data_IF_165682193407
#
_entry.id   IF_165682193407
#
_cell.length_a   1.000
_cell.length_b   1.000
_cell.length_c   1.000
_cell.angle_alpha   90.00
_cell.angle_beta   90.00
_cell.angle_gamma   90.00
#
_symmetry.space_group_name_H-M   'P 1'
#
loop_
_entity.id
_entity.type
_entity.pdbx_description
1 polymer ?
#
# COMPACT_ATOMS: atom_id res chain seq x y z
N UNK A 1 -18.62 11.14 -41.64
CA UNK A 1 -18.04 11.64 -41.22
C UNK A 1 -17.48 11.73 -39.46
N UNK A 2 -18.42 11.93 -39.30
CA UNK A 2 -18.59 12.26 -37.59
C UNK A 2 -18.71 11.05 -36.53
N UNK A 3 -19.22 10.11 -37.12
CA UNK A 3 -19.03 9.17 -35.69
C UNK A 3 -17.80 8.00 -35.65
N UNK A 4 -17.02 8.40 -36.66
CA UNK A 4 -15.57 7.38 -35.95
C UNK A 4 -14.56 8.03 -35.24
N UNK A 5 -14.70 9.55 -35.07
CA UNK A 5 -13.69 10.25 -34.49
C UNK A 5 -14.65 10.66 -33.44
N UNK A 6 -15.83 10.42 -33.01
CA UNK A 6 -16.55 10.06 -32.10
C UNK A 6 -16.15 8.91 -31.00
N UNK A 7 -16.15 8.07 -31.83
CA UNK A 7 -16.16 6.60 -30.60
C UNK A 7 -14.46 6.57 -30.51
N UNK A 8 -13.94 7.00 -31.46
CA UNK A 8 -12.22 7.39 -30.61
C UNK A 8 -12.22 7.84 -29.78
N UNK A 9 -12.86 9.55 -29.79
CA UNK A 9 -12.99 9.91 -28.32
C UNK A 9 -12.96 9.21 -27.21
N UNK A 10 -14.61 8.18 -27.74
CA UNK A 10 -14.75 7.84 -26.45
C UNK A 10 -14.14 6.50 -25.83
N UNK A 11 -13.13 5.98 -26.70
CA UNK A 11 -12.81 5.18 -26.28
C UNK A 11 -11.55 5.25 -25.27
N UNK A 12 -10.61 6.72 -26.23
CA UNK A 12 -9.57 7.40 -25.26
C UNK A 12 -10.16 7.76 -24.06
N UNK A 13 -11.14 8.16 -23.77
CA UNK A 13 -11.80 8.91 -22.00
C UNK A 13 -12.10 7.77 -21.66
N UNK A 14 -12.48 6.45 -21.98
CA UNK A 14 -12.66 5.53 -21.12
C UNK A 14 -11.31 4.67 -21.11
N UNK A 15 -10.03 4.74 -21.50
CA UNK A 15 -8.67 4.21 -21.43
C UNK A 15 -8.40 5.15 -20.10
N UNK A 16 -8.17 6.60 -20.49
CA UNK A 16 -7.58 7.87 -19.53
C UNK A 16 -8.43 7.32 -18.23
N UNK A 17 -10.03 7.02 -18.07
CA UNK A 17 -10.39 7.02 -16.63
C UNK A 17 -9.37 5.78 -16.31
N UNK A 18 -9.28 4.88 -16.65
CA UNK A 18 -8.73 3.16 -16.24
C UNK A 18 -7.43 3.76 -16.04
N UNK A 19 -6.67 4.31 -16.77
CA UNK A 19 -5.56 4.54 -16.53
C UNK A 19 -4.94 5.76 -15.38
N UNK A 20 -5.87 6.58 -15.33
CA UNK A 20 -5.82 7.75 -14.35
C UNK A 20 -5.17 7.45 -12.98
N UNK A 21 -6.30 6.23 -12.17
CA UNK A 21 -5.83 5.48 -11.04
C UNK A 21 -4.75 5.42 -10.65
N UNK A 22 -4.11 4.81 -11.94
CA UNK A 22 -2.47 3.65 -11.80
C UNK A 22 -1.61 4.77 -12.11
N UNK A 23 -2.05 5.86 -12.51
CA UNK A 23 -1.14 6.73 -12.86
C UNK A 23 -0.46 7.43 -11.43
N UNK A 24 -1.92 7.49 -10.66
CA UNK A 24 -1.50 8.39 -9.57
C UNK A 24 -1.14 7.40 -8.70
N UNK A 25 -1.45 6.61 -8.46
CA UNK A 25 -0.95 5.97 -7.39
C UNK A 25 0.95 5.57 -7.96
N UNK A 26 0.88 4.95 -8.92
CA UNK A 26 2.83 5.43 -9.52
C UNK A 26 3.21 6.66 -8.99
N UNK A 27 2.71 7.49 -9.08
CA UNK A 27 3.53 8.82 -8.53
C UNK A 27 3.64 9.46 -7.44
N UNK A 28 2.50 8.52 -6.63
CA UNK A 28 2.50 8.67 -5.15
C UNK A 28 3.61 7.65 -4.59
N UNK A 29 3.57 6.75 -5.16
CA UNK A 29 4.42 5.62 -4.90
C UNK A 29 6.17 6.34 -4.89
N UNK A 30 6.09 6.92 -5.94
CA UNK A 30 7.35 7.67 -6.47
C UNK A 30 8.08 8.66 -5.42
N UNK A 31 6.95 9.40 -5.03
CA UNK A 31 7.07 10.81 -4.27
C UNK A 31 7.30 9.92 -2.69
N UNK A 32 6.88 9.40 -2.01
CA UNK A 32 7.12 8.31 -1.07
C UNK A 32 8.28 7.80 -0.82
N UNK A 33 8.76 7.30 -2.10
CA UNK A 33 10.30 7.04 -2.12
C UNK A 33 11.24 7.69 -1.97
N UNK A 34 11.15 8.95 -2.55
CA UNK A 34 12.47 9.88 -2.29
C UNK A 34 12.05 10.35 -0.34
N UNK A 35 10.61 10.74 -0.50
CA UNK A 35 10.94 11.18 1.15
C UNK A 35 11.18 10.03 1.73
N UNK A 36 11.43 8.76 1.86
CA UNK A 36 11.84 7.75 2.40
C UNK A 36 13.26 7.69 2.41
N UNK A 37 13.95 8.24 0.98
CA UNK A 37 15.68 8.38 1.29
C UNK A 37 16.44 9.30 1.84
N UNK A 38 15.10 10.45 1.91
CA UNK A 38 15.60 11.18 2.92
C UNK A 38 15.91 11.12 4.17
N UNK A 39 14.82 9.66 4.54
CA UNK A 39 14.95 9.65 5.90
C UNK A 39 15.73 8.43 6.07
N UNK A 40 16.64 7.64 5.20
CA UNK A 40 17.80 6.70 5.42
C UNK A 40 16.32 5.40 5.80
N UNK A 41 15.35 5.18 5.15
CA UNK A 41 14.39 4.23 4.91
C UNK A 41 14.06 3.54 3.64
N UNK A 42 14.33 1.94 3.43
CA UNK A 42 13.80 1.33 1.65
C UNK A 42 11.88 1.79 1.98
N UNK A 43 11.11 1.67 1.20
CA UNK A 43 9.72 1.59 0.88
C UNK A 43 9.45 0.00 1.53
N UNK A 44 10.13 -0.75 1.39
CA UNK A 44 9.83 -2.51 1.61
C UNK A 44 9.40 -2.60 2.72
N UNK A 45 10.76 -2.52 3.60
CA UNK A 45 10.75 -1.96 5.04
C UNK A 45 9.52 -1.31 5.89
N UNK A 46 9.56 -0.16 5.65
CA UNK A 46 8.36 1.00 6.10
C UNK A 46 7.29 0.35 5.95
N UNK A 47 6.71 -0.32 4.16
CA UNK A 47 5.69 -0.70 4.08
C UNK A 47 5.24 -2.22 5.34
N UNK A 48 6.07 -2.92 5.22
CA UNK A 48 6.24 -4.27 6.43
C UNK A 48 5.70 -3.87 7.53
N UNK A 49 6.73 -2.00 8.36
CA UNK A 49 6.09 -2.43 9.47
C UNK A 49 5.10 -1.57 10.00
N UNK A 50 4.51 -0.69 8.64
CA UNK A 50 3.11 -0.40 9.10
C UNK A 50 1.93 -1.05 8.64
N UNK A 51 2.08 -2.34 8.18
CA UNK A 51 0.91 -3.42 8.01
C UNK A 51 1.10 -4.33 9.03
N UNK A 52 2.32 -4.26 9.78
CA UNK A 52 2.14 -4.85 11.08
C UNK A 52 2.15 -4.43 12.44
N UNK A 53 1.90 -2.55 12.42
CA UNK A 53 1.54 -2.39 13.18
C UNK A 53 -0.22 -1.79 12.70
N UNK A 54 -0.80 -2.84 12.35
CA UNK A 54 -2.30 -2.19 11.55
C UNK A 54 -2.30 -0.74 11.30
N UNK A 55 -1.00 0.06 10.90
CA UNK A 55 -1.48 1.53 10.13
C UNK A 55 -2.10 1.13 8.68
N UNK A 56 -3.23 1.07 8.13
CA UNK A 56 -4.15 1.10 7.02
C UNK A 56 -3.98 2.39 6.40
N UNK A 57 -2.73 2.98 5.92
CA UNK A 57 -2.90 4.10 5.27
C UNK A 57 -2.21 4.17 3.59
N UNK A 58 -3.01 4.58 2.99
CA UNK A 58 -2.58 4.80 1.10
C UNK A 58 -1.37 5.11 0.66
N UNK A 59 -0.68 4.50 -0.06
CA UNK A 59 0.59 5.22 -0.60
C UNK A 59 -0.15 6.86 -1.00
N UNK A 60 -0.89 6.96 -1.45
CA UNK A 60 -1.67 8.73 -2.14
C UNK A 60 -1.68 9.46 -0.59
N UNK A 61 -2.30 8.54 0.39
CA UNK A 61 -1.86 9.73 1.72
C UNK A 61 -0.84 9.95 2.45
N UNK A 62 0.23 8.69 2.22
CA UNK A 62 1.24 8.76 2.89
C UNK A 62 1.86 9.99 1.52
N UNK A 63 1.94 9.46 0.60
CA UNK A 63 2.30 11.03 -0.14
C UNK A 63 2.33 12.23 -0.12
N UNK A 64 1.08 12.84 0.05
CA UNK A 64 0.50 13.66 0.77
C UNK A 64 0.88 14.34 1.94
N UNK A 65 0.63 13.15 3.36
CA UNK A 65 1.93 13.55 4.31
C UNK A 65 3.19 13.84 4.28
N UNK A 66 3.99 12.79 3.23
CA UNK A 66 5.06 13.63 3.50
C UNK A 66 5.09 14.94 2.42
N UNK A 67 4.01 15.35 1.58
CA UNK A 67 4.54 16.62 1.26
C UNK A 67 4.23 17.84 2.03
N UNK A 68 3.07 18.02 2.96
CA UNK A 68 2.28 18.63 3.37
C UNK A 68 2.77 18.62 4.78
N UNK A 69 2.74 17.58 5.36
CA UNK A 69 2.92 17.41 6.91
C UNK A 69 4.13 16.62 6.89
N UNK A 70 5.06 17.24 6.90
CA UNK A 70 6.94 16.73 7.25
C UNK A 70 7.11 16.20 8.80
N UNK A 71 6.48 16.78 9.54
CA UNK A 71 6.34 16.28 10.68
C UNK A 71 6.08 14.94 11.44
N UNK A 72 4.47 14.66 10.52
CA UNK A 72 3.91 14.13 10.94
C UNK A 72 4.35 12.52 10.15
N UNK A 73 4.89 12.49 9.07
CA UNK A 73 4.98 12.13 7.90
C UNK A 73 7.17 11.19 8.78
N UNK A 74 7.68 12.21 9.39
CA UNK A 74 8.93 11.94 10.38
C UNK A 74 8.50 10.93 11.63
N UNK A 75 7.91 11.55 12.06
CA UNK A 75 7.00 10.79 13.39
C UNK A 75 6.37 9.14 12.42
N UNK A 76 5.86 8.61 11.50
CA UNK A 76 5.74 7.72 11.01
C UNK A 76 6.98 6.67 11.23
N UNK A 77 8.30 7.55 10.29
CA UNK A 77 9.16 6.78 9.47
C UNK A 77 9.77 6.24 11.28
N UNK A 78 10.14 7.27 12.54
CA UNK A 78 10.89 6.61 13.34
C UNK A 78 10.18 6.04 14.13
N UNK A 79 8.50 6.20 14.12
CA UNK A 79 8.15 4.76 14.82
C UNK A 79 8.37 3.09 13.90
N UNK A 80 8.43 3.26 12.43
CA UNK A 80 9.27 2.19 11.95
C UNK A 80 10.22 1.92 11.99
N UNK A 81 11.46 3.01 12.26
CA UNK A 81 12.27 2.52 12.78
C UNK A 81 12.58 1.66 13.97
N UNK A 82 12.00 2.40 15.13
CA UNK A 82 11.64 1.66 16.21
C UNK A 82 11.22 0.39 16.60
N UNK A 83 10.26 -0.22 15.94
CA UNK A 83 9.76 -1.50 15.64
C UNK A 83 10.93 -2.02 14.69
N UNK A 84 11.27 -1.79 13.58
CA UNK A 84 12.46 -2.47 12.94
C UNK A 84 13.80 -2.55 14.23
N UNK A 85 13.84 -1.51 15.01
CA UNK A 85 14.82 -2.28 15.83
C UNK A 85 14.83 -3.14 16.99
N UNK A 86 13.33 -3.28 17.69
CA UNK A 86 12.66 -4.05 18.13
C UNK A 86 12.80 -5.30 17.70
N UNK A 87 12.59 -5.55 16.53
CA UNK A 87 12.45 -7.19 15.50
C UNK A 87 13.89 -7.21 15.08
N UNK A 88 15.21 -6.56 15.83
CA UNK A 88 16.55 -6.60 15.37
C UNK A 88 17.00 -7.04 14.36
N UNK A 89 16.29 -6.25 13.45
CA UNK A 89 16.71 -5.58 12.14
C UNK A 89 17.72 -4.43 12.48
N UNK A 90 18.76 -4.70 11.88
CA UNK A 90 19.99 -3.65 11.89
C UNK A 90 19.56 -1.84 10.86
N UNK A 91 18.93 -1.36 11.61
CA UNK A 91 18.50 0.07 10.79
C UNK A 91 20.21 1.10 10.67
N UNK A 92 20.08 1.84 9.94
CA UNK A 92 20.90 3.13 9.99
C UNK A 92 20.11 3.94 11.05
N UNK A 93 20.89 4.20 12.23
CA UNK A 93 19.99 5.08 13.07
C UNK A 93 21.35 5.45 13.52
N UNK A 94 21.38 6.68 14.43
CA UNK A 94 22.53 6.84 15.60
C UNK A 94 21.83 6.71 16.58
N UNK A 95 22.90 6.15 17.37
CA UNK A 95 22.13 5.83 18.75
C UNK A 95 21.90 7.13 19.99
N UNK A 96 20.60 6.54 20.00
CA UNK A 96 20.01 7.80 20.81
C UNK A 96 18.74 8.32 20.10
N UNK A 97 19.13 8.37 18.95
CA UNK A 97 18.03 9.67 18.04
C UNK A 97 16.80 9.08 18.26
N UNK A 98 16.22 7.47 18.73
CA UNK A 98 14.86 7.04 18.59
C UNK A 98 13.84 7.34 19.66
N UNK A 99 14.92 7.57 20.76
CA UNK A 99 14.78 7.29 22.78
C UNK A 99 13.30 7.99 22.70
N UNK A 100 12.70 9.04 22.41
CA UNK A 100 11.48 9.66 22.26
C UNK A 100 10.37 8.75 21.56
N UNK A 101 10.11 7.78 21.37
CA UNK A 101 9.07 6.62 20.75
C UNK A 101 9.28 5.95 21.31
N UNK A 102 7.82 6.16 22.17
CA UNK A 102 7.37 5.06 23.05
C UNK A 102 6.59 4.28 22.46
N UNK A 103 6.69 2.62 22.06
CA UNK A 103 6.37 1.41 21.42
C UNK A 103 5.78 0.75 22.64
N UNK A 104 4.26 0.20 22.35
CA UNK A 104 3.69 -0.63 23.12
C UNK A 104 4.02 -2.40 22.38
N UNK A 105 3.88 -3.05 23.41
CA UNK A 105 3.65 -4.88 22.79
C UNK A 105 2.57 -4.72 21.98
N UNK A 106 1.23 -4.53 22.20
CA UNK A 106 -0.18 -4.33 21.37
C UNK A 106 0.36 -4.14 20.21
N UNK A 107 1.21 -2.93 19.99
CA UNK A 107 1.58 -2.47 18.81
C UNK A 107 2.32 -3.69 17.44
N UNK A 108 2.90 -4.90 17.79
CA UNK A 108 3.24 -5.74 17.29
C UNK A 108 2.46 -6.67 16.80
N UNK A 109 1.27 -6.74 15.66
CA UNK A 109 0.92 -7.47 15.31
C UNK A 109 1.20 -8.24 13.70
N UNK A 110 0.57 -9.56 13.69
CA UNK A 110 0.36 -10.10 11.90
C UNK A 110 -0.13 -9.51 11.03
N UNK A 111 0.32 -8.76 9.79
CA UNK A 111 -0.09 -8.44 9.25
C UNK A 111 -1.96 -9.11 8.26
N UNK A 112 -2.51 -7.97 8.48
CA UNK A 112 -3.76 -8.62 7.70
C UNK A 112 -3.84 -9.00 6.67
N UNK A 113 -4.59 -10.29 6.26
CA UNK A 113 -4.75 -10.67 4.99
C UNK A 113 -5.24 -10.15 3.90
N UNK A 114 -4.77 -10.15 2.87
CA UNK A 114 -4.85 -9.25 2.06
C UNK A 114 -5.85 -9.73 1.20
N UNK A 115 -6.92 -9.41 0.64
CA UNK A 115 -7.82 -9.17 0.01
C UNK A 115 -8.12 -9.93 -1.32
N UNK A 116 -8.74 -11.66 -1.30
CA UNK A 116 -8.81 -12.41 -2.64
C UNK A 116 -9.31 -11.59 -3.53
N UNK A 117 -8.40 -11.15 -4.81
CA UNK A 117 -9.29 -10.59 -5.74
C UNK A 117 -9.60 -12.17 -6.34
N UNK A 118 -10.68 -12.04 -6.89
CA UNK A 118 -11.45 -12.89 -8.41
C UNK A 118 -11.54 -12.08 -9.26
N UNK A 119 -10.97 -12.48 -10.22
CA UNK A 119 -10.81 -11.74 -11.25
C UNK A 119 -12.32 -11.53 -12.49
N UNK A 120 -13.11 -10.60 -12.58
CA UNK A 120 -14.11 -10.46 -13.28
C UNK A 120 -14.41 -11.14 -14.84
N UNK A 121 -14.96 -12.60 -15.04
CA UNK A 121 -14.99 -12.91 -16.30
C UNK A 121 -14.23 -14.31 -16.47
N UNK A 122 -14.17 -15.46 -16.85
CA UNK A 122 -14.35 -16.33 -17.14
C UNK A 122 -12.06 -16.28 -16.96
N UNK A 123 -12.23 -17.10 -15.88
CA UNK A 123 -10.72 -17.87 -16.24
C UNK A 123 -10.67 -18.84 -17.03
N UNK A 124 -9.81 -19.00 -17.92
CA UNK A 124 -9.29 -20.63 -18.25
C UNK A 124 -9.68 -21.70 -17.84
N UNK A 125 -10.65 -21.60 -16.49
CA UNK A 125 -10.15 -22.79 -15.40
C UNK A 125 -11.91 -22.98 -14.57
N UNK A 126 -13.02 -22.52 -15.59
CA UNK A 126 -13.73 -22.90 -14.89
C UNK A 126 -14.17 -24.56 -15.43
N UNK A 127 -13.64 -24.82 -15.38
CA UNK A 127 -13.62 -26.65 -16.46
C UNK A 127 -14.16 -27.73 -14.77
N UNK A 128 -14.02 -27.25 -13.81
CA UNK A 128 -14.58 -28.11 -12.42
C UNK A 128 -15.90 -27.05 -12.33
N UNK A 129 -16.78 -27.82 -12.71
CA UNK A 129 -18.10 -27.63 -11.91
C UNK A 129 -18.55 -27.26 -10.28
N UNK A 130 -18.76 -26.51 -9.79
CA UNK A 130 -19.05 -26.30 -8.32
C UNK A 130 -19.72 -27.34 -7.73
N UNK A 131 -19.02 -27.87 -6.63
CA UNK A 131 -19.81 -28.87 -6.19
C UNK A 131 -21.22 -28.90 -5.39
N UNK A 132 -22.30 -29.91 -5.59
CA UNK A 132 -23.51 -29.69 -4.80
C UNK A 132 -23.78 -29.56 -3.44
N UNK A 133 -23.90 -28.48 -2.96
CA UNK A 133 -24.49 -28.18 -1.57
C UNK A 133 -24.57 -30.03 -1.11
N UNK A 134 -24.91 -30.32 0.07
CA UNK A 134 -25.28 -31.35 0.66
C UNK A 134 -26.57 -31.18 1.60
N UNK A 135 -27.77 -31.51 1.75
CA UNK A 135 -29.05 -31.33 1.49
C UNK A 135 -28.51 -30.84 3.37
N UNK A 136 -27.62 -31.52 4.55
CA UNK A 136 -27.16 -31.21 5.55
C UNK A 136 -26.40 -29.47 5.78
N UNK A 137 -26.48 -28.73 3.93
CA UNK A 137 -25.88 -27.67 4.19
C UNK A 137 -26.60 -26.52 4.13
N UNK A 138 -28.00 -26.94 3.69
CA UNK A 138 -28.96 -25.63 3.64
C UNK A 138 -29.91 -25.05 4.73
#
# INVERSE_FOLDING_TARGET
MGTRQQNKIFHYMDMQRQDETKLEQFYAETRLKAALTEHHMEYKYFKARLEEAHILLDNVVLSQLAVYEPRTFKTLVDLCKKLSEEQGLAMISDAGELDYVTTSQDLHGEPYLKPKYYPKGPSNNHTTRPRKLKEEEY
#
